data_IF_983455278717
#
_entry.id   IF_983455278717
#
_cell.length_a   1.000
_cell.length_b   1.000
_cell.length_c   1.000
_cell.angle_alpha   90.00
_cell.angle_beta   90.00
_cell.angle_gamma   90.00
#
_symmetry.space_group_name_H-M   'P 1'
#
loop_
_entity.id
_entity.type
_entity.pdbx_description
1 polymer ?
#
# COMPACT_ATOMS: atom_id res chain seq x y z
N UNK A 1 -16.53 7.93 -15.10
CA UNK A 1 -15.21 7.21 -14.97
C UNK A 1 -15.05 6.36 -13.42
N UNK A 2 -15.11 4.78 -13.16
CA UNK A 2 -15.38 4.24 -12.19
C UNK A 2 -13.65 4.03 -11.80
N UNK A 3 -13.50 3.69 -10.47
CA UNK A 3 -12.15 3.37 -10.34
C UNK A 3 -11.98 1.69 -10.69
N UNK A 4 -12.96 1.35 -11.06
CA UNK A 4 -12.40 -0.41 -11.13
C UNK A 4 -13.24 -0.45 -12.40
N UNK A 5 -13.48 -0.03 -13.50
CA UNK A 5 -13.80 0.51 -15.04
C UNK A 5 -13.37 -1.21 -15.52
N UNK A 6 -11.67 -1.88 -14.94
CA UNK A 6 -11.77 -2.55 -15.39
C UNK A 6 -11.53 -3.84 -14.67
N UNK A 7 -12.47 -5.04 -14.84
CA UNK A 7 -12.29 -5.91 -13.51
C UNK A 7 -10.71 -6.64 -13.46
N UNK A 8 -10.34 -7.77 -12.94
CA UNK A 8 -9.18 -8.28 -12.80
C UNK A 8 -9.31 -9.74 -13.02
N UNK A 9 -8.05 -9.82 -14.36
CA UNK A 9 -8.33 -11.59 -14.38
C UNK A 9 -7.77 -12.20 -13.58
N UNK A 10 -8.84 -13.21 -13.10
CA UNK A 10 -8.43 -13.86 -12.09
C UNK A 10 -7.74 -15.08 -12.24
N UNK A 11 -7.60 -15.64 -13.81
CA UNK A 11 -6.79 -16.28 -13.89
C UNK A 11 -5.25 -16.38 -14.51
N UNK A 12 -5.27 -14.64 -14.82
CA UNK A 12 -3.95 -14.31 -14.73
C UNK A 12 -2.98 -13.88 -13.98
N UNK A 13 -3.72 -13.81 -12.69
CA UNK A 13 -3.60 -13.55 -11.17
C UNK A 13 -3.16 -11.86 -11.71
N UNK A 14 -4.09 -11.25 -11.54
CA UNK A 14 -3.85 -9.83 -12.01
C UNK A 14 -4.28 -9.43 -10.49
N UNK A 15 -3.45 -8.08 -9.88
CA UNK A 15 -3.31 -7.32 -9.05
C UNK A 15 -3.44 -5.31 -9.30
N UNK A 16 -4.12 -5.23 -9.00
CA UNK A 16 -4.11 -3.96 -8.70
C UNK A 16 -2.61 -3.05 -8.10
N UNK A 17 -2.36 -2.18 -8.48
CA UNK A 17 -1.27 -1.57 -7.38
C UNK A 17 -1.87 -0.02 -8.22
N UNK A 18 -1.16 0.75 -6.85
CA UNK A 18 -0.93 2.50 -6.70
C UNK A 18 0.47 3.30 -6.68
N UNK A 19 0.39 4.46 -7.48
CA UNK A 19 1.81 5.03 -7.20
C UNK A 19 1.67 6.01 -6.44
N UNK A 20 1.97 7.59 -5.88
CA UNK A 20 1.78 8.57 -6.29
C UNK A 20 2.42 9.26 -7.33
N UNK A 21 1.42 10.47 -7.64
CA UNK A 21 1.52 11.39 -9.03
C UNK A 21 2.39 12.81 -8.33
N UNK A 22 3.79 12.63 -8.70
CA UNK A 22 4.63 13.91 -8.46
C UNK A 22 3.76 14.84 -9.51
N UNK A 23 3.08 16.25 -8.51
CA UNK A 23 2.82 17.24 -8.81
C UNK A 23 4.35 18.04 -9.04
N UNK A 24 4.54 17.98 -10.40
CA UNK A 24 5.86 19.05 -10.96
C UNK A 24 5.34 20.53 -10.88
N UNK A 25 4.07 20.80 -10.33
CA UNK A 25 3.79 22.25 -10.65
C UNK A 25 2.84 22.72 -9.34
N UNK A 26 3.78 23.70 -9.20
CA UNK A 26 3.19 25.17 -8.15
C UNK A 26 3.92 24.98 -6.88
N UNK A 27 4.84 25.56 -5.88
CA UNK A 27 4.86 26.36 -4.88
C UNK A 27 3.57 27.05 -3.88
N UNK A 28 3.02 25.79 -3.51
CA UNK A 28 1.73 26.87 -2.86
C UNK A 28 2.09 25.93 -1.66
N UNK A 29 1.93 26.54 -0.62
CA UNK A 29 2.83 26.14 0.79
C UNK A 29 0.39 25.56 1.54
N UNK A 30 0.15 24.05 0.97
CA UNK A 30 -0.88 23.81 1.22
C UNK A 30 -1.32 22.39 1.03
N UNK A 31 -1.84 21.56 2.14
CA UNK A 31 -2.53 20.11 2.38
C UNK A 31 -2.79 19.99 0.64
N UNK A 32 -2.05 19.69 0.16
CA UNK A 32 -1.74 19.03 -1.16
C UNK A 32 -3.06 17.40 -1.44
N UNK A 33 -4.14 17.67 -1.78
CA UNK A 33 -4.75 16.13 -2.12
C UNK A 33 -3.89 15.41 -2.75
N UNK A 34 -4.20 13.97 -2.15
CA UNK A 34 -3.03 12.86 -2.35
C UNK A 34 -3.51 12.34 -3.52
N UNK A 35 -2.99 12.57 -4.61
CA UNK A 35 -3.37 11.90 -5.79
C UNK A 35 -2.61 10.73 -6.05
N UNK A 36 -3.30 9.61 -6.42
CA UNK A 36 -2.33 8.69 -6.96
C UNK A 36 -2.93 8.12 -8.26
N UNK A 37 -2.23 7.04 -8.85
CA UNK A 37 -2.40 6.52 -10.13
C UNK A 37 -2.34 5.22 -10.08
N UNK A 38 -3.39 4.44 -10.54
CA UNK A 38 -4.00 3.06 -10.33
C UNK A 38 -3.13 2.38 -11.76
N UNK A 39 -2.57 1.05 -11.71
CA UNK A 39 -2.14 0.13 -12.82
C UNK A 39 -2.43 -1.16 -12.40
N UNK A 40 -2.97 -1.64 -13.22
CA UNK A 40 -3.35 -3.43 -13.47
C UNK A 40 -1.59 -4.02 -13.68
N UNK A 41 -1.39 -5.27 -12.94
CA UNK A 41 -0.79 -5.86 -13.21
C UNK A 41 -0.10 -7.23 -12.65
N UNK A 42 0.46 -8.47 -13.83
CA UNK A 42 0.21 -10.02 -13.17
C UNK A 42 0.86 -10.05 -11.98
N UNK A 43 1.04 -10.95 -11.33
CA UNK A 43 2.14 -11.57 -10.14
C UNK A 43 2.61 -12.42 -10.51
N UNK A 44 2.34 -13.33 -12.04
CA UNK A 44 3.46 -14.11 -12.82
C UNK A 44 4.92 -13.56 -13.33
N UNK A 45 4.61 -12.07 -13.26
CA UNK A 45 5.69 -11.31 -14.02
C UNK A 45 6.76 -10.91 -12.61
N UNK A 46 7.89 -10.48 -13.22
CA UNK A 46 9.15 -9.95 -12.62
C UNK A 46 8.78 -8.27 -11.98
N UNK A 47 7.84 -8.36 -11.05
CA UNK A 47 6.93 -7.14 -9.96
C UNK A 47 7.69 -6.91 -9.45
N UNK A 48 8.36 -5.25 -9.26
CA UNK A 48 8.88 -4.85 -7.95
C UNK A 48 7.96 -3.73 -7.47
N UNK A 49 7.33 -4.08 -5.88
CA UNK A 49 6.23 -3.43 -5.53
C UNK A 49 6.04 -3.29 -3.84
N UNK A 50 5.88 -2.43 -3.19
CA UNK A 50 6.03 -2.48 -1.91
C UNK A 50 4.23 -2.77 -1.70
N UNK A 51 3.62 -3.37 -0.27
CA UNK A 51 2.80 -3.45 0.21
C UNK A 51 2.38 -2.57 1.72
N UNK A 52 0.92 -2.33 1.79
CA UNK A 52 0.39 -1.50 2.76
C UNK A 52 0.02 -2.34 4.26
N UNK A 53 0.18 -2.23 4.85
CA UNK A 53 -0.43 -3.31 6.32
C UNK A 53 -0.80 -1.89 7.59
N UNK A 54 -1.55 -1.87 7.74
CA UNK A 54 -2.76 -0.83 8.37
C UNK A 54 -3.67 -1.40 9.07
N UNK A 55 -3.69 -0.98 9.91
CA UNK A 55 -5.18 -0.75 10.92
C UNK A 55 -6.46 0.14 10.29
N UNK A 56 -7.57 -0.33 9.51
CA UNK A 56 -8.58 0.11 8.65
C UNK A 56 -9.06 1.67 9.62
N UNK A 57 -9.34 1.75 10.53
CA UNK A 57 -10.08 2.78 11.55
C UNK A 57 -11.53 2.38 11.46
N UNK A 58 -11.74 3.79 11.48
CA UNK A 58 -13.48 3.87 11.79
C UNK A 58 -14.05 4.48 10.15
N UNK A 59 -14.94 3.63 9.90
CA UNK A 59 -14.78 3.67 8.35
C UNK A 59 -16.41 4.67 8.11
N UNK A 60 -16.47 5.14 9.23
CA UNK A 60 -17.48 6.39 9.04
C UNK A 60 -16.58 8.04 8.77
N UNK A 61 -15.23 7.77 9.50
CA UNK A 61 -14.83 8.79 9.36
C UNK A 61 -13.85 8.86 8.43
N UNK A 62 -14.11 9.27 7.43
CA UNK A 62 -13.22 9.34 5.72
C UNK A 62 -13.05 10.52 5.09
N UNK A 63 -12.10 10.51 4.48
CA UNK A 63 -10.91 11.77 3.82
C UNK A 63 -10.97 11.15 2.32
N UNK A 64 -11.73 12.64 1.48
CA UNK A 64 -11.60 12.14 -0.04
C UNK A 64 -10.38 11.80 -0.72
N UNK A 65 -9.83 10.83 -1.60
CA UNK A 65 -8.35 10.78 -1.76
C UNK A 65 -9.32 11.09 -3.66
N UNK A 66 -7.89 11.30 -4.68
CA UNK A 66 -7.91 11.00 -5.83
C UNK A 66 -7.11 10.02 -6.46
N UNK A 67 -8.26 8.50 -7.07
CA UNK A 67 -7.15 8.06 -7.45
C UNK A 67 -7.51 7.71 -9.00
N UNK A 68 -7.06 7.58 -9.86
CA UNK A 68 -7.46 7.64 -11.57
C UNK A 68 -7.89 8.52 -11.90
N UNK A 69 -8.14 9.80 -11.11
CA UNK A 69 -9.34 11.38 -11.46
C UNK A 69 -10.21 10.69 -10.49
N UNK A 70 -10.28 9.76 -9.88
CA UNK A 70 -12.30 9.73 -9.35
C UNK A 70 -12.21 9.59 -7.92
N UNK A 71 -12.76 10.10 -7.43
CA UNK A 71 -12.68 10.31 -5.35
C UNK A 71 -13.13 8.77 -4.49
N UNK A 72 -12.26 8.97 -4.04
CA UNK A 72 -12.08 7.41 -2.82
C UNK A 72 -12.35 8.36 -1.87
N UNK A 73 -13.39 7.65 -1.35
CA UNK A 73 -13.41 7.80 0.71
C UNK A 73 -12.57 7.19 1.27
N UNK A 74 -11.42 7.16 1.74
CA UNK A 74 -10.37 6.96 2.17
C UNK A 74 -10.73 7.03 4.24
N UNK A 75 -10.22 5.91 4.97
CA UNK A 75 -10.51 6.47 5.99
C UNK A 75 -9.40 7.59 6.34
N UNK A 76 -9.52 8.22 7.67
CA UNK A 76 -9.00 9.03 8.23
C UNK A 76 -7.42 8.79 8.44
N UNK A 77 -7.22 6.80 8.85
CA UNK A 77 -6.04 6.47 9.15
C UNK A 77 -4.83 6.04 7.76
N UNK A 78 -6.01 5.29 7.03
CA UNK A 78 -5.10 5.46 5.24
C UNK A 78 -4.71 6.16 4.93
N UNK A 79 -5.66 7.71 5.11
CA UNK A 79 -5.19 9.15 4.32
C UNK A 79 -4.10 9.42 5.09
N UNK A 80 -4.08 9.31 6.55
CA UNK A 80 -2.79 9.38 7.48
C UNK A 80 -1.50 9.12 6.75
N UNK A 81 -1.52 7.56 6.70
CA UNK A 81 -0.46 6.68 6.02
C UNK A 81 -0.13 6.93 4.34
N UNK A 82 -0.89 7.50 3.85
CA UNK A 82 -0.63 7.87 2.07
C UNK A 82 0.13 9.02 2.43
N UNK A 83 -0.14 10.44 3.49
CA UNK A 83 0.31 11.53 3.23
C UNK A 83 2.15 11.05 3.91
N UNK A 84 2.59 9.95 4.75
CA UNK A 84 3.97 9.81 5.06
C UNK A 84 4.45 8.61 4.03
N UNK A 85 3.79 8.02 3.53
CA UNK A 85 4.41 7.06 1.66
C UNK A 85 4.56 8.28 0.87
N UNK A 86 4.03 9.44 0.81
CA UNK A 86 3.78 9.85 -0.14
C UNK A 86 5.53 10.94 -0.50
N UNK A 87 6.10 10.90 0.86
CA UNK A 87 7.65 11.22 0.92
C UNK A 87 8.73 10.25 1.04
N UNK A 88 8.35 8.61 0.83
CA UNK A 88 8.97 7.74 0.83
C UNK A 88 9.13 7.08 -0.94
N UNK A 89 10.41 6.78 -1.26
CA UNK A 89 10.53 6.17 -2.61
C UNK A 89 10.20 5.26 -3.26
N UNK A 90 8.68 5.01 -3.17
CA UNK A 90 7.88 4.02 -3.51
C UNK A 90 7.16 4.13 -4.82
N UNK A 91 7.40 3.23 -6.10
CA UNK A 91 6.99 3.33 -6.86
C UNK A 91 5.66 2.47 -7.09
N UNK A 92 5.94 1.65 -6.78
CA UNK A 92 4.67 0.89 -6.47
C UNK A 92 3.62 0.62 -5.51
N UNK A 93 2.90 0.40 -4.82
CA UNK A 93 2.21 0.18 -3.20
C UNK A 93 0.84 -0.60 -3.96
N UNK A 94 0.82 -1.36 -2.99
CA UNK A 94 -0.33 -2.23 -2.84
C UNK A 94 -1.20 -2.15 -1.51
N UNK A 95 -2.42 -1.27 -1.73
CA UNK A 95 -3.30 -0.87 -0.47
C UNK A 95 -4.42 -1.99 -0.46
N UNK A 96 -4.52 -2.93 0.37
CA UNK A 96 -5.98 -3.59 -0.01
C UNK A 96 -7.17 -3.10 0.23
N UNK A 97 -7.08 -1.83 0.48
CA UNK A 97 -8.62 -0.73 0.51
C UNK A 97 -8.91 -0.31 -0.71
N UNK A 98 -7.85 0.02 -1.70
CA UNK A 98 -7.96 0.70 -2.96
C UNK A 98 -8.01 -0.61 -4.16
N UNK A 99 -6.90 -1.43 -3.84
CA UNK A 99 -6.42 -2.32 -4.79
C UNK A 99 -7.44 -3.60 -5.40
N UNK A 100 -8.52 -3.86 -3.73
CA UNK A 100 -9.70 -4.61 -4.03
C UNK A 100 -10.89 -3.69 -4.05
N UNK A 101 -11.51 -4.53 -5.32
CA UNK A 101 -12.80 -4.02 -5.54
C UNK A 101 -14.18 -4.77 -4.74
N UNK A 102 -14.17 -3.88 -3.35
CA UNK A 102 -15.20 -4.58 -2.27
C UNK A 102 -16.70 -4.55 -3.00
N UNK A 103 -16.92 -4.64 -3.80
CA UNK A 103 -18.55 -4.00 -4.76
C UNK A 103 -18.27 -5.66 -5.12
N UNK A 104 -17.64 -6.14 -5.95
CA UNK A 104 -17.30 -7.23 -6.81
C UNK A 104 -17.04 -8.91 -6.17
N UNK A 105 -17.81 -8.84 -5.45
CA UNK A 105 -17.25 -10.55 -4.61
C UNK A 105 -16.69 -11.53 -5.19
N UNK A 106 -16.92 -11.92 -6.39
CA UNK A 106 -15.94 -12.98 -6.67
C UNK A 106 -14.62 -12.12 -6.85
N UNK A 107 -14.20 -11.24 -7.35
CA UNK A 107 -12.49 -10.46 -7.27
C UNK A 107 -12.21 -10.35 -6.11
N UNK A 108 -13.15 -9.81 -4.91
CA UNK A 108 -12.36 -9.75 -3.48
C UNK A 108 -12.43 -10.64 -2.96
N UNK A 109 -13.05 -12.19 -3.16
CA UNK A 109 -12.89 -13.40 -2.41
C UNK A 109 -11.69 -14.07 -2.86
N UNK A 110 -11.25 -13.95 -4.60
CA UNK A 110 -10.41 -14.03 -5.38
C UNK A 110 -9.02 -13.33 -4.43
N UNK A 111 -8.99 -12.13 -4.19
CA UNK A 111 -7.55 -11.30 -4.05
C UNK A 111 -7.48 -11.47 -2.39
N UNK A 112 -8.22 -11.60 -1.63
CA UNK A 112 -7.99 -12.08 -0.46
C UNK A 112 -7.56 -13.59 -0.36
N UNK A 113 -7.69 -14.03 -1.02
CA UNK A 113 -7.03 -15.45 -0.85
C UNK A 113 -6.13 -15.46 -1.45
N UNK A 114 -5.31 -14.49 -2.27
CA UNK A 114 -4.45 -14.40 -2.59
C UNK A 114 -3.26 -13.39 -2.06
N UNK A 115 -4.09 -12.67 -0.48
CA UNK A 115 -2.80 -12.10 0.10
C UNK A 115 -1.54 -12.15 0.73
N UNK A 116 -2.07 -13.42 1.37
CA UNK A 116 -0.71 -13.91 1.39
C UNK A 116 0.59 -14.09 0.35
N UNK A 117 -0.01 -14.45 -1.00
CA UNK A 117 1.29 -14.58 -1.94
C UNK A 117 1.60 -12.92 -2.26
N UNK A 118 0.37 -11.83 -2.12
CA UNK A 118 1.14 -10.67 -2.62
C UNK A 118 2.05 -10.00 -1.73
N UNK A 119 1.56 -10.35 -0.20
CA UNK A 119 2.77 -10.16 0.99
C UNK A 119 4.02 -10.73 1.00
N UNK A 120 3.78 -11.97 0.10
CA UNK A 120 5.40 -12.56 0.09
C UNK A 120 6.02 -12.09 -0.60
N UNK A 121 5.76 -11.82 -2.15
CA UNK A 121 6.05 -10.96 -3.07
C UNK A 121 6.34 -9.71 -3.27
N UNK A 122 5.61 -8.97 -2.21
CA UNK A 122 6.36 -7.86 -1.97
C UNK A 122 7.91 -7.49 -1.36
N UNK A 123 8.50 -6.54 -2.48
CA UNK A 123 9.84 -6.03 -1.92
C UNK A 123 9.82 -5.49 -0.89
N UNK A 124 9.12 -4.61 -0.42
CA UNK A 124 8.70 -4.17 1.00
C UNK A 124 7.41 -3.97 1.83
N UNK A 125 7.38 -4.46 2.79
CA UNK A 125 5.99 -4.05 3.91
C UNK A 125 6.06 -2.95 4.78
N UNK A 126 5.34 -2.07 4.42
CA UNK A 126 5.25 -0.79 5.66
C UNK A 126 3.84 -0.98 6.57
N UNK A 127 4.20 -1.43 7.46
CA UNK A 127 4.00 -1.26 8.54
C UNK A 127 3.25 0.42 9.23
N UNK A 128 2.07 0.52 9.06
CA UNK A 128 1.59 1.21 9.77
C UNK A 128 0.55 1.56 11.13
N UNK A 129 1.06 1.51 12.31
CA UNK A 129 -0.16 1.75 13.26
C UNK A 129 -0.13 3.16 13.69
N UNK A 130 -1.79 3.57 13.98
CA UNK A 130 -2.17 4.71 14.44
C UNK A 130 -1.57 5.23 15.32
N UNK A 131 -1.42 6.67 14.68
CA UNK A 131 -0.43 7.78 15.46
C UNK A 131 -1.34 7.68 17.15
N UNK A 132 -2.60 7.26 17.05
CA UNK A 132 -2.73 7.82 19.02
C UNK A 132 -2.43 7.16 20.21
N UNK A 133 -1.94 5.59 19.69
CA UNK A 133 -1.64 5.24 20.48
C UNK A 133 -0.26 5.31 21.51
N UNK A 134 0.23 5.56 22.62
CA UNK A 134 1.23 5.23 23.42
C UNK A 134 1.92 4.03 23.43
N UNK A 135 1.99 3.11 22.81
CA UNK A 135 2.43 1.58 22.76
C UNK A 135 2.62 0.61 21.56
N UNK A 136 2.86 1.98 20.76
CA UNK A 136 3.06 1.32 19.10
C UNK A 136 5.20 1.41 19.26
N UNK A 137 5.68 1.78 20.27
CA UNK A 137 7.12 1.76 20.70
C UNK A 137 7.44 0.58 21.14
N UNK A 138 6.48 -0.06 22.41
CA UNK A 138 7.05 -1.90 22.21
C UNK A 138 6.74 -2.50 21.40
N UNK A 139 5.70 -3.26 20.62
CA UNK A 139 5.63 -3.93 19.38
C UNK A 139 6.78 -3.11 18.51
N UNK A 140 7.40 -1.88 17.85
CA UNK A 140 8.17 -1.54 16.59
C UNK A 140 9.80 -2.44 17.54
N UNK A 141 9.56 -2.20 18.68
CA UNK A 141 11.11 -2.88 19.95
C UNK A 141 10.76 -4.19 19.30
N UNK A 142 9.94 -5.15 19.75
CA UNK A 142 9.70 -6.26 20.00
C UNK A 142 9.80 -7.19 18.33
N UNK A 143 9.38 -6.91 17.41
CA UNK A 143 9.90 -7.17 15.94
C UNK A 143 11.20 -6.85 15.15
N UNK A 144 11.78 -5.66 16.07
CA UNK A 144 13.51 -5.57 15.39
C UNK A 144 14.17 -6.88 15.85
N UNK A 145 13.45 -6.78 17.33
CA UNK A 145 14.61 -8.00 17.69
C UNK A 145 14.12 -9.30 17.39
N UNK A 146 12.98 -9.02 16.56
CA UNK A 146 12.59 -11.04 16.15
C UNK A 146 12.94 -11.05 14.41
N UNK A 147 13.59 -10.13 13.90
CA UNK A 147 13.74 -10.41 12.71
C UNK A 147 15.51 -10.25 12.70
N UNK A 148 16.05 -11.14 11.79
CA UNK A 148 17.02 -11.55 12.10
C UNK A 148 17.79 -11.20 10.37
N UNK A 149 17.20 -10.12 9.57
CA UNK A 149 17.63 -9.36 8.38
C UNK A 149 17.88 -8.23 8.98
N UNK A 150 19.26 -7.88 8.34
CA UNK A 150 20.60 -7.04 8.53
C UNK A 150 19.30 -6.12 7.59
N UNK A 151 18.74 -4.75 8.08
CA UNK A 151 18.16 -3.55 7.18
C UNK A 151 17.32 -2.92 8.17
N UNK A 152 17.10 -2.94 9.39
CA UNK A 152 16.15 -2.34 9.82
C UNK A 152 16.42 -0.81 10.16
N UNK A 153 16.18 0.16 9.14
CA UNK A 153 15.69 1.75 8.77
C UNK A 153 15.03 2.22 10.26
N UNK A 154 14.95 2.39 11.26
CA UNK A 154 13.91 3.43 12.37
C UNK A 154 14.27 4.37 11.16
N UNK A 155 13.34 5.32 11.22
CA UNK A 155 13.17 6.52 11.32
C UNK A 155 11.94 7.08 11.75
N UNK A 156 12.36 8.30 12.75
CA UNK A 156 11.84 8.68 13.58
C UNK A 156 10.13 9.03 13.37
N UNK A 157 9.68 8.31 12.34
CA UNK A 157 8.32 8.87 12.01
C UNK A 157 7.29 7.79 11.70
N UNK A 158 6.96 6.85 12.80
CA UNK A 158 6.04 5.91 12.93
C UNK A 158 5.68 4.68 12.24
N UNK A 159 6.95 4.04 11.17
CA UNK A 159 6.58 3.12 9.99
C UNK A 159 7.61 2.07 10.46
N UNK A 160 7.95 0.65 10.48
CA UNK A 160 8.43 -0.30 9.55
C UNK A 160 8.32 -1.03 8.80
N UNK A 161 9.78 -0.46 7.96
CA UNK A 161 9.85 -1.43 6.54
C UNK A 161 10.63 -2.27 6.51
N UNK A 162 10.11 -3.54 6.31
CA UNK A 162 10.74 -5.17 6.01
C UNK A 162 11.30 -5.39 4.38
N UNK A 163 12.27 -5.20 4.17
CA UNK A 163 12.90 -5.65 2.57
C UNK A 163 12.67 -6.93 2.75
N UNK A 164 12.25 -7.72 2.16
CA UNK A 164 11.71 -9.27 2.08
C UNK A 164 13.21 -9.45 0.93
N UNK A 165 13.82 -10.72 0.93
CA UNK A 165 14.87 -10.83 -0.37
C UNK A 165 14.31 -11.18 -1.54
N UNK A 166 14.16 -10.13 -2.10
CA UNK A 166 13.45 -10.24 -3.95
C UNK A 166 13.96 -12.13 -4.42
N UNK A 167 12.75 -12.21 -4.58
CA UNK A 167 13.01 -13.49 -5.45
C UNK A 167 14.32 -14.03 -6.36
N UNK A 168 14.85 -14.92 -6.58
CA UNK A 168 15.90 -15.47 -7.42
C UNK A 168 15.64 -15.19 -8.98
N UNK A 169 16.14 -14.04 -9.38
CA UNK A 169 15.67 -13.87 -10.83
C UNK A 169 16.75 -14.98 -11.46
N UNK A 170 16.04 -15.65 -11.94
CA UNK A 170 16.36 -17.03 -13.03
C UNK A 170 16.33 -16.16 -14.21
N UNK A 171 17.86 -15.42 -14.47
CA UNK A 171 18.79 -14.94 -15.84
C UNK A 171 18.59 -16.64 -16.48
N UNK A 172 17.30 -16.84 -17.69
CA UNK A 172 17.63 -17.54 -18.57
C UNK A 172 18.74 -16.63 -19.97
#
# INVERSE_FOLDING_TARGET
>A
MSLYDRPLDLEAREIRLVRFQQDEATGSSGLQPTTLEMCILSLNGSLCFSALSYVWGDSADTVSITVNRSTFAATKNLHAALCHLSQADIEWIWIDALCIDMSNHPERTHQVSYMHAIYSLAHRVYLWLRTESFHTDVVMDYMAKSCTASGLHKNSNSYLSFPLPCAPQTRD
#
